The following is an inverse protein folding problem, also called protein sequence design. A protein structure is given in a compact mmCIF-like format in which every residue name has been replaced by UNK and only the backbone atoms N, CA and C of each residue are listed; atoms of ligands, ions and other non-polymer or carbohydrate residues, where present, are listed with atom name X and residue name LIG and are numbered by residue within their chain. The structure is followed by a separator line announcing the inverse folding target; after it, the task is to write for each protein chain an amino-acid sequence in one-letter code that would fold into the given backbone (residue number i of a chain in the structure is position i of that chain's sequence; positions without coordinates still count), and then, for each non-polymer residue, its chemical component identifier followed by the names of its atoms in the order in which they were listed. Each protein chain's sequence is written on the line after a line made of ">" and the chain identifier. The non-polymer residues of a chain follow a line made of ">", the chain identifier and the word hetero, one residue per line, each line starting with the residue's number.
data_IF_013414646912
#
_entry.id   IF_013414646912
#
_cell.length_a   1.000
_cell.length_b   1.000
_cell.length_c   1.000
_cell.angle_alpha   90.00
_cell.angle_beta   90.00
_cell.angle_gamma   90.00
#
_symmetry.space_group_name_H-M   'P 1'
#
loop_
_entity.id
_entity.type
_entity.pdbx_description
1 polymer ?
#
# COMPACT_ATOMS: atom_id res chain seq x y z
N UNK A 1 9.69 25.20 75.27
CA UNK A 1 10.15 23.91 73.69
C UNK A 1 9.60 24.76 72.76
N UNK A 2 10.10 25.30 72.22
CA UNK A 2 9.66 26.32 70.77
C UNK A 2 10.74 25.41 69.64
N UNK A 3 10.08 24.41 68.65
CA UNK A 3 10.57 23.83 68.08
C UNK A 3 10.42 24.38 66.17
N UNK A 4 11.33 25.31 66.25
CA UNK A 4 11.69 26.43 65.11
C UNK A 4 11.23 26.08 63.74
N UNK A 5 10.23 26.97 62.97
CA UNK A 5 9.75 26.32 61.79
C UNK A 5 10.63 26.66 60.11
N UNK A 6 11.98 26.86 60.67
CA UNK A 6 12.99 27.50 59.37
C UNK A 6 14.14 26.05 58.57
N UNK A 7 13.15 24.90 60.00
CA UNK A 7 14.12 23.66 59.39
C UNK A 7 13.56 23.21 58.32
N UNK A 8 11.85 22.81 58.19
CA UNK A 8 11.81 22.25 57.45
C UNK A 8 11.06 22.47 55.73
N UNK A 9 11.37 24.01 55.41
CA UNK A 9 11.10 24.58 54.65
C UNK A 9 12.45 24.60 53.48
N UNK A 10 13.36 24.28 53.91
CA UNK A 10 15.01 24.08 53.82
C UNK A 10 15.49 22.46 53.19
N UNK A 11 14.49 21.60 53.82
CA UNK A 11 13.97 20.31 53.22
C UNK A 11 13.57 20.24 51.81
N UNK A 12 12.58 21.08 51.72
CA UNK A 12 11.71 20.94 50.47
C UNK A 12 12.23 21.74 49.21
N UNK A 13 12.97 22.80 49.48
CA UNK A 13 13.74 23.41 48.14
C UNK A 13 14.93 22.69 48.20
N UNK A 14 15.62 21.71 48.84
CA UNK A 14 16.72 20.99 48.71
C UNK A 14 16.15 20.07 47.80
N UNK A 15 15.12 19.03 48.01
CA UNK A 15 14.17 18.02 46.98
C UNK A 15 13.69 18.35 46.01
N UNK A 16 13.74 19.72 45.42
CA UNK A 16 13.06 20.37 44.59
C UNK A 16 14.25 20.58 43.36
N UNK A 17 15.10 21.19 44.22
CA UNK A 17 16.59 21.19 43.49
C UNK A 17 16.84 20.11 42.93
N UNK A 18 17.01 19.29 43.96
CA UNK A 18 17.78 17.87 43.47
C UNK A 18 16.75 17.17 42.54
N UNK A 19 15.46 17.33 42.15
CA UNK A 19 14.56 16.67 41.24
C UNK A 19 14.68 18.31 39.93
N UNK A 20 14.94 18.56 39.94
CA UNK A 20 15.78 19.64 38.47
C UNK A 20 16.60 19.54 37.84
N UNK A 21 17.53 19.13 38.97
CA UNK A 21 18.90 18.93 38.85
C UNK A 21 18.78 17.50 37.96
N UNK A 22 18.54 16.58 38.72
CA UNK A 22 18.33 15.40 38.26
C UNK A 22 17.50 15.39 36.40
N UNK A 23 16.25 16.17 36.34
CA UNK A 23 15.93 16.57 35.13
C UNK A 23 16.45 16.62 33.96
N UNK A 24 17.11 17.70 34.62
CA UNK A 24 18.02 18.56 33.32
C UNK A 24 19.07 17.89 32.86
N UNK A 25 19.80 16.73 33.93
CA UNK A 25 21.07 15.85 33.66
C UNK A 25 20.38 15.01 32.60
N UNK A 26 19.11 14.36 33.20
CA UNK A 26 18.43 13.43 32.11
C UNK A 26 17.81 13.93 30.73
N UNK A 27 17.60 14.84 30.67
CA UNK A 27 17.40 15.46 28.99
C UNK A 27 18.57 16.20 28.69
N UNK A 28 19.72 16.65 29.38
CA UNK A 28 21.07 16.60 28.45
C UNK A 28 21.75 15.16 28.39
N UNK A 29 21.38 13.98 29.15
CA UNK A 29 21.81 13.29 28.41
C UNK A 29 20.92 12.22 27.21
N UNK A 30 20.03 12.52 27.04
CA UNK A 30 19.00 12.32 26.28
C UNK A 30 19.60 12.95 24.90
N UNK A 31 19.62 14.31 24.89
CA UNK A 31 19.98 15.17 23.71
C UNK A 31 21.44 14.71 23.11
N UNK A 32 22.73 14.42 24.25
CA UNK A 32 23.69 13.77 23.83
C UNK A 32 23.86 12.96 23.40
N UNK A 33 22.67 11.21 23.39
CA UNK A 33 22.81 10.46 22.67
C UNK A 33 22.21 10.86 21.70
N UNK A 34 21.48 11.50 21.23
CA UNK A 34 20.58 11.68 19.80
C UNK A 34 21.68 12.33 18.91
N UNK A 35 22.45 13.33 19.74
CA UNK A 35 23.67 13.69 18.54
C UNK A 35 24.68 12.77 18.82
N UNK A 36 25.23 11.54 19.45
CA UNK A 36 26.56 10.90 19.21
C UNK A 36 26.00 9.87 18.57
N UNK A 37 24.38 9.55 17.92
CA UNK A 37 24.36 8.56 16.65
C UNK A 37 25.11 8.99 15.85
N UNK A 38 26.33 8.09 14.97
CA UNK A 38 26.88 8.78 14.01
C UNK A 38 25.81 8.99 12.93
N UNK A 39 25.52 9.88 12.03
CA UNK A 39 24.45 10.24 11.19
C UNK A 39 24.52 9.32 10.07
N UNK A 40 23.03 8.17 9.68
CA UNK A 40 23.05 7.21 8.79
C UNK A 40 23.60 7.70 7.41
N UNK A 41 24.59 7.13 7.32
CA UNK A 41 25.45 7.11 5.49
C UNK A 41 24.27 6.68 5.07
N UNK A 42 23.50 7.95 4.24
CA UNK A 42 22.73 7.06 2.90
C UNK A 42 23.49 6.08 2.56
N UNK A 43 22.44 4.51 1.96
CA UNK A 43 23.03 3.82 1.28
C UNK A 43 23.40 4.46 -0.24
N UNK A 44 24.50 3.76 -0.42
CA UNK A 44 25.02 4.40 -1.44
C UNK A 44 24.57 4.07 -2.69
N UNK A 45 23.23 4.71 -3.32
CA UNK A 45 22.53 4.35 -4.75
C UNK A 45 23.45 3.77 -5.61
N UNK A 46 23.04 2.51 -6.04
CA UNK A 46 24.37 1.91 -7.27
C UNK A 46 23.50 3.61 -8.36
N UNK A 47 24.90 3.81 -9.32
CA UNK A 47 24.95 4.83 -10.37
C UNK A 47 24.12 3.91 -11.54
N UNK A 48 23.58 2.44 -10.82
CA UNK A 48 22.76 2.44 -12.66
C UNK A 48 20.96 2.87 -11.76
N UNK A 49 20.87 2.90 -11.41
CA UNK A 49 19.13 3.55 -10.31
C UNK A 49 18.49 4.61 -10.72
N UNK A 50 19.27 5.09 -12.31
CA UNK A 50 19.02 6.52 -13.05
C UNK A 50 19.10 6.33 -14.51
N UNK A 51 18.60 5.19 -15.12
CA UNK A 51 18.10 4.92 -16.34
C UNK A 51 17.09 4.32 -16.18
N UNK A 52 15.81 5.08 -17.26
CA UNK A 52 14.76 4.41 -17.51
C UNK A 52 15.20 3.18 -18.76
N UNK A 53 15.24 2.09 -18.49
CA UNK A 53 15.32 1.26 -19.42
C UNK A 53 13.98 0.87 -19.89
N UNK A 54 13.75 1.57 -20.99
CA UNK A 54 12.53 1.16 -22.23
C UNK A 54 13.07 -0.38 -22.73
N UNK A 55 11.98 -1.40 -21.74
CA UNK A 55 11.95 -2.42 -22.85
C UNK A 55 12.73 -4.06 -22.05
N UNK A 56 12.86 -3.53 -20.99
CA UNK A 56 13.31 -4.84 -19.64
C UNK A 56 11.83 -5.55 -19.22
N UNK A 57 11.30 -6.70 -20.36
CA UNK A 57 10.20 -7.55 -20.50
C UNK A 57 10.87 -8.07 -18.45
N UNK A 58 9.77 -7.97 -17.92
CA UNK A 58 9.42 -8.38 -15.99
C UNK A 58 10.18 -10.19 -16.83
N UNK A 59 11.15 -10.35 -15.81
CA UNK A 59 11.68 -12.09 -15.95
C UNK A 59 10.54 -12.58 -15.70
N UNK A 60 10.02 -13.86 -16.78
CA UNK A 60 8.88 -14.39 -16.47
C UNK A 60 8.96 -15.45 -15.75
N UNK A 61 9.41 -15.47 -14.17
CA UNK A 61 9.24 -16.74 -13.81
C UNK A 61 9.18 -16.75 -12.96
N UNK A 62 8.60 -15.32 -12.31
CA UNK A 62 7.98 -14.79 -10.62
C UNK A 62 6.50 -14.53 -10.69
N UNK A 63 5.77 -14.58 -12.24
CA UNK A 63 4.68 -14.32 -12.17
C UNK A 63 3.50 -14.51 -10.62
N UNK A 64 3.33 -14.42 -9.71
CA UNK A 64 2.99 -14.61 -8.46
C UNK A 64 1.46 -14.40 -8.12
N UNK A 65 0.49 -15.44 -8.10
CA UNK A 65 -0.83 -15.46 -8.23
C UNK A 65 -1.50 -14.68 -6.81
N UNK A 66 -1.98 -13.57 -6.94
CA UNK A 66 -2.22 -13.07 -5.66
C UNK A 66 -3.93 -13.12 -5.49
N UNK A 67 -4.72 -13.45 -6.49
CA UNK A 67 -6.00 -13.74 -6.44
C UNK A 67 -6.66 -14.67 -7.52
N UNK A 68 -7.77 -14.82 -7.21
CA UNK A 68 -8.21 -15.49 -8.60
C UNK A 68 -10.02 -14.27 -8.81
N UNK A 69 -10.50 -14.25 -9.79
CA UNK A 69 -11.92 -13.92 -10.23
C UNK A 69 -12.61 -15.04 -10.74
N UNK A 70 -13.66 -15.68 -10.58
CA UNK A 70 -14.52 -16.55 -10.83
C UNK A 70 -13.53 -17.77 -11.69
N UNK A 71 -12.05 -18.01 -11.28
CA UNK A 71 -11.04 -19.16 -11.74
C UNK A 71 -10.20 -18.53 -12.30
N UNK A 72 -9.92 -17.22 -12.65
CA UNK A 72 -9.20 -16.12 -13.26
C UNK A 72 -8.09 -16.10 -12.09
N UNK A 73 -6.93 -16.37 -12.55
CA UNK A 73 -5.57 -16.05 -12.22
C UNK A 73 -5.17 -14.49 -12.05
N UNK A 74 -5.35 -13.94 -11.38
CA UNK A 74 -4.92 -12.52 -11.10
C UNK A 74 -3.47 -12.17 -10.70
N UNK A 75 -2.23 -11.95 -11.57
CA UNK A 75 -1.24 -11.48 -10.82
C UNK A 75 -1.05 -10.61 -10.29
N UNK A 76 0.31 -10.49 -9.33
CA UNK A 76 0.70 -9.74 -8.69
C UNK A 76 1.39 -8.47 -9.70
N UNK A 77 0.50 -7.34 -9.93
CA UNK A 77 1.11 -6.02 -11.08
C UNK A 77 1.97 -5.36 -10.76
N UNK A 78 2.72 -5.92 -9.31
CA UNK A 78 4.08 -5.37 -9.15
C UNK A 78 5.23 -6.22 -9.01
N UNK A 79 6.01 -5.39 -9.40
CA UNK A 79 7.85 -6.57 -8.89
C UNK A 79 7.54 -6.77 -7.21
N UNK A 80 7.94 -8.16 -7.21
CA UNK A 80 7.92 -8.74 -6.08
C UNK A 80 8.73 -7.64 -5.40
N UNK A 81 10.13 -7.39 -5.53
CA UNK A 81 10.92 -6.68 -4.41
C UNK A 81 10.42 -5.28 -4.45
N UNK A 82 9.23 -4.67 -4.81
CA UNK A 82 8.34 -3.38 -4.63
C UNK A 82 7.66 -3.38 -3.53
N UNK A 83 7.13 -4.60 -3.93
CA UNK A 83 5.77 -4.79 -3.16
C UNK A 83 5.81 -4.82 -1.47
N UNK A 84 5.10 -3.89 -1.11
CA UNK A 84 5.00 -3.23 0.59
C UNK A 84 3.83 -4.06 1.10
N UNK A 85 2.48 -4.53 0.81
CA UNK A 85 2.15 -5.29 0.88
C UNK A 85 0.65 -5.58 0.24
N UNK A 86 -0.10 -6.71 0.45
CA UNK A 86 -1.19 -6.91 -0.67
C UNK A 86 -2.53 -7.40 0.77
N UNK A 87 -3.54 -6.37 0.32
CA UNK A 87 -5.02 -6.46 1.55
C UNK A 87 -5.92 -6.50 0.72
N UNK A 88 -6.91 -7.14 1.33
CA UNK A 88 -8.16 -7.18 1.17
C UNK A 88 -9.20 -6.51 1.74
N UNK A 89 -10.37 -5.68 1.26
CA UNK A 89 -11.10 -4.73 1.91
C UNK A 89 -12.56 -5.09 0.90
N UNK A 90 -13.09 -4.71 1.57
CA UNK A 90 -15.18 -4.06 1.42
C UNK A 90 -15.01 -2.86 0.14
N UNK A 91 -15.74 -3.21 -0.65
CA UNK A 91 -16.46 -1.75 -1.43
C UNK A 91 -17.10 -1.22 -1.33
N UNK A 92 -17.88 0.22 -1.98
CA UNK A 92 -18.70 0.62 -1.68
C UNK A 92 -19.71 0.56 -3.04
N UNK A 93 -19.61 -0.67 -3.74
CA UNK A 93 -20.23 -0.83 -5.14
C UNK A 93 -20.88 -2.09 -4.98
N UNK A 94 -22.38 -1.89 -5.69
CA UNK A 94 -22.95 -3.35 -5.55
C UNK A 94 -22.98 -4.08 -6.50
N UNK A 95 -22.20 -3.77 -7.56
CA UNK A 95 -21.56 -4.95 -8.48
C UNK A 95 -20.45 -5.55 -8.64
N UNK A 96 -20.14 -5.43 -7.51
CA UNK A 96 -18.23 -5.62 -7.24
C UNK A 96 -18.33 -7.29 -7.01
N UNK A 97 -17.68 -7.68 -7.97
CA UNK A 97 -17.31 -9.10 -7.48
C UNK A 97 -16.00 -9.84 -6.63
N UNK A 98 -16.22 -10.55 -5.67
CA UNK A 98 -15.11 -10.44 -4.74
C UNK A 98 -14.07 -11.59 -5.32
N UNK A 99 -12.94 -11.15 -4.67
CA UNK A 99 -11.84 -11.59 -5.57
C UNK A 99 -11.47 -13.05 -4.42
N UNK A 100 -10.88 -13.75 -5.26
CA UNK A 100 -10.63 -15.10 -3.96
C UNK A 100 -9.49 -15.45 -3.52
N UNK A 101 -8.80 -14.91 -2.92
CA UNK A 101 -7.38 -14.78 -2.16
C UNK A 101 -6.97 -15.81 -2.59
N UNK A 102 -5.44 -15.91 -3.07
CA UNK A 102 -4.40 -16.96 -2.91
C UNK A 102 -3.42 -16.80 -1.95
N UNK A 103 -2.95 -17.52 -1.63
CA UNK A 103 -1.74 -17.52 -0.64
C UNK A 103 -2.58 -17.45 1.33
N UNK A 104 -1.78 -16.86 2.32
CA UNK A 104 -1.59 -17.17 3.60
C UNK A 104 -2.24 -15.72 4.24
N UNK A 105 -3.76 -15.79 4.56
CA UNK A 105 -3.74 -14.55 5.65
C UNK A 105 -3.03 -14.65 6.95
N UNK A 106 -2.49 -13.23 7.61
CA UNK A 106 -2.66 -12.68 8.62
C UNK A 106 -3.00 -11.95 9.12
N UNK A 107 -2.85 -12.16 10.58
CA UNK A 107 -3.85 -11.27 11.62
C UNK A 107 -3.00 -10.05 11.24
N UNK A 108 -3.74 -8.77 11.33
CA UNK A 108 -3.16 -7.60 11.14
C UNK A 108 -3.35 -7.09 12.99
N UNK A 109 -1.96 -7.24 13.91
CA UNK A 109 -1.91 -7.19 14.98
C UNK A 109 -0.89 -7.14 15.54
N UNK A 110 -0.07 -6.18 15.30
CA UNK A 110 1.13 -6.18 16.34
C UNK A 110 2.19 -5.13 15.59
N UNK A 111 2.99 -3.82 16.49
CA UNK A 111 3.77 -3.51 15.67
C UNK A 111 5.09 -4.26 15.36
N UNK A 112 5.31 -5.53 15.98
CA UNK A 112 6.35 -6.44 15.98
C UNK A 112 6.06 -7.28 14.67
N UNK A 113 4.32 -7.54 14.36
CA UNK A 113 4.22 -8.87 13.44
C UNK A 113 4.11 -8.11 11.73
N UNK A 114 4.77 -6.56 11.45
CA UNK A 114 4.32 -5.79 10.75
C UNK A 114 5.95 -5.57 9.73
N UNK A 115 6.54 -7.03 10.34
CA UNK A 115 8.05 -6.69 9.04
C UNK A 115 8.03 -8.12 9.02
N UNK A 116 7.12 -8.97 8.59
CA UNK A 116 7.01 -10.49 8.16
C UNK A 116 7.19 -10.62 6.57
N UNK A 117 8.17 -10.88 5.97
CA UNK A 117 8.36 -10.85 4.20
C UNK A 117 7.08 -11.24 3.73
N UNK A 118 6.40 -10.08 2.90
CA UNK A 118 5.02 -10.48 2.50
C UNK A 118 5.03 -11.95 1.72
N UNK A 119 6.16 -11.94 1.15
CA UNK A 119 6.35 -13.57 0.57
C UNK A 119 7.00 -14.51 1.53
N UNK A 120 6.27 -15.39 1.87
CA UNK A 120 6.55 -16.58 3.23
C UNK A 120 7.96 -17.59 2.36
N UNK A 121 8.81 -17.67 3.61
CA UNK A 121 10.15 -18.81 3.06
C UNK A 121 9.41 -20.06 2.04
N UNK A 122 9.07 -20.13 1.18
CA UNK A 122 8.45 -21.07 0.38
C UNK A 122 8.02 -20.45 -0.81
N UNK A 123 7.66 -19.11 -1.23
CA UNK A 123 7.21 -18.53 -2.09
C UNK A 123 5.89 -18.02 -2.25
N UNK A 124 5.08 -18.21 -1.32
CA UNK A 124 3.68 -18.26 -1.00
C UNK A 124 2.98 -17.01 -0.81
N UNK A 125 1.87 -15.65 -1.24
CA UNK A 125 1.88 -14.59 -0.60
C UNK A 125 0.95 -14.59 1.04
N UNK A 126 1.39 -13.84 1.31
CA UNK A 126 0.82 -13.17 2.89
C UNK A 126 0.02 -11.76 2.46
N UNK A 127 -1.17 -12.09 2.88
CA UNK A 127 -2.36 -10.97 2.54
C UNK A 127 -2.81 -10.60 4.09
N UNK A 128 -3.48 -9.24 4.06
CA UNK A 128 -4.28 -8.96 4.95
C UNK A 128 -5.76 -8.46 4.45
N UNK A 129 -6.51 -9.16 5.72
CA UNK A 129 -7.71 -8.28 5.22
C UNK A 129 -8.48 -6.69 6.28
N UNK A 130 -8.55 -5.97 4.98
CA UNK A 130 -8.30 -4.69 6.12
C UNK A 130 -10.32 -4.15 6.22
N UNK A 131 -10.99 -3.30 7.39
CA UNK A 131 -11.80 -2.92 7.44
C UNK A 131 -11.88 -1.61 5.98
N UNK A 132 -13.12 -1.42 5.76
CA UNK A 132 -13.18 -0.68 4.84
C UNK A 132 -14.95 0.09 4.17
N UNK A 133 -14.83 1.16 3.68
CA UNK A 133 -16.56 1.44 3.83
C UNK A 133 -17.25 0.81 3.14
N UNK A 134 -17.14 -0.50 2.91
CA UNK A 134 -18.57 -0.94 2.46
C UNK A 134 -19.55 -1.18 3.15
N UNK A 135 -20.69 -1.33 3.05
CA UNK A 135 -22.15 -2.11 3.15
C UNK A 135 -21.68 -3.45 4.01
N UNK A 136 -22.84 -3.62 5.05
CA UNK A 136 -23.25 -4.94 5.69
C UNK A 136 -22.90 -6.16 4.48
N UNK A 137 -23.46 -6.22 3.31
CA UNK A 137 -23.43 -7.24 2.28
C UNK A 137 -22.34 -7.02 1.27
N UNK A 138 -21.13 -5.98 1.35
CA UNK A 138 -19.90 -6.39 0.77
C UNK A 138 -19.32 -7.18 0.95
N UNK A 139 -18.54 -8.29 0.24
CA UNK A 139 -17.69 -9.06 0.51
C UNK A 139 -16.27 -8.18 1.09
N UNK A 140 -15.59 -8.84 1.77
CA UNK A 140 -14.74 -8.48 3.00
C UNK A 140 -13.40 -8.61 1.72
N UNK A 141 -13.04 -9.20 0.67
CA UNK A 141 -12.04 -9.35 -0.52
C UNK A 141 -13.37 -8.41 -1.82
N UNK A 142 -13.62 -7.84 -2.03
CA UNK A 142 -14.51 -6.93 -3.17
C UNK A 142 -13.52 -6.09 -3.59
N UNK A 143 -12.62 -5.91 -2.77
CA UNK A 143 -11.47 -4.99 -3.11
C UNK A 143 -9.89 -5.48 -3.41
N UNK A 144 -8.82 -5.18 -3.49
CA UNK A 144 -7.45 -5.78 -3.48
C UNK A 144 -6.66 -4.29 -3.63
N UNK A 145 -5.94 -3.98 -2.61
CA UNK A 145 -4.52 -3.61 -2.49
C UNK A 145 -3.25 -3.71 -2.84
N UNK A 146 -2.76 -3.59 -3.49
CA UNK A 146 -1.16 -3.81 -3.92
C UNK A 146 -0.41 -2.47 -3.83
N UNK A 147 0.26 -2.70 -2.06
CA UNK A 147 1.08 -1.80 -2.31
C UNK A 147 2.80 -1.76 -2.69
N UNK A 148 3.23 -0.72 -3.25
CA UNK A 148 4.39 -0.48 -3.88
C UNK A 148 4.81 1.00 -3.99
N UNK A 149 6.30 0.97 -3.78
CA UNK A 149 6.71 2.57 -4.30
C UNK A 149 6.53 3.17 -5.03
N UNK A 150 6.25 4.24 -4.96
CA UNK A 150 5.76 4.98 -5.86
C UNK A 150 6.97 5.63 -6.80
N UNK A 151 6.00 5.14 -8.45
CA UNK A 151 6.66 4.72 -10.06
C UNK A 151 7.37 3.90 -9.68
N UNK A 152 7.13 2.91 -8.72
CA UNK A 152 7.49 0.90 -9.77
C UNK A 152 6.21 0.90 -10.95
N UNK A 153 6.59 0.24 -11.58
CA UNK A 153 5.66 -0.10 -13.01
C UNK A 153 4.81 -1.40 -12.59
N UNK A 154 3.37 -0.69 -12.96
CA UNK A 154 2.27 -1.79 -12.95
C UNK A 154 2.12 -1.92 -14.62
N UNK A 155 2.34 -3.76 -13.96
CA UNK A 155 2.06 -4.46 -15.12
C UNK A 155 0.44 -5.10 -15.07
N UNK A 156 -0.18 -5.77 -16.13
CA UNK A 156 -1.48 -5.94 -16.41
C UNK A 156 -1.56 -7.24 -15.92
N UNK A 157 -2.41 -7.55 -14.33
CA UNK A 157 -2.52 -8.83 -13.90
C UNK A 157 -3.80 -9.58 -14.40
N UNK A 158 -3.89 -9.60 -15.37
CA UNK A 158 -4.77 -10.34 -16.11
C UNK A 158 -4.76 -10.10 -18.32
N UNK A 159 -4.77 -11.03 -19.13
CA UNK A 159 -5.36 -10.70 -20.22
C UNK A 159 -6.36 -10.13 -20.52
N UNK A 160 -6.42 -9.25 -21.22
CA UNK A 160 -7.97 -8.69 -21.74
C UNK A 160 -7.84 -7.06 -22.85
N UNK A 161 -8.78 -6.47 -22.49
CA UNK A 161 -8.89 -5.22 -23.40
C UNK A 161 -9.05 -4.21 -22.71
N UNK A 162 -8.11 -2.88 -22.89
CA UNK A 162 -8.48 -1.54 -22.31
C UNK A 162 -9.77 -0.94 -22.45
N UNK A 163 -10.98 -0.95 -21.68
CA UNK A 163 -12.20 -0.56 -22.51
C UNK A 163 -12.26 1.39 -21.84
N UNK A 164 -11.46 1.47 -20.54
CA UNK A 164 -11.31 3.25 -20.52
C UNK A 164 -9.74 3.34 -19.80
N UNK A 165 -9.13 4.75 -20.03
CA UNK A 165 -8.35 5.35 -19.12
C UNK A 165 -9.38 6.49 -18.92
N UNK A 166 -9.38 6.55 -17.94
CA UNK A 166 -10.14 7.90 -16.80
C UNK A 166 -9.26 8.69 -15.96
N UNK A 167 -8.91 9.48 -16.45
CA UNK A 167 -8.21 10.72 -15.23
C UNK A 167 -9.32 11.38 -14.45
N UNK A 168 -8.81 11.61 -13.38
CA UNK A 168 -9.74 12.34 -12.16
C UNK A 168 -8.84 13.04 -10.88
N UNK A 169 -9.41 13.49 -10.42
CA UNK A 169 -8.91 14.25 -9.20
C UNK A 169 -9.27 14.11 -7.80
N UNK A 170 -8.16 13.21 -7.10
CA UNK A 170 -8.69 12.66 -5.19
C UNK A 170 -8.56 14.21 -4.96
N UNK A 171 -9.85 13.99 -4.22
CA UNK A 171 -10.64 15.26 -3.17
C UNK A 171 -10.10 16.67 -3.91
N UNK A 172 -10.71 16.52 -5.51
CA UNK A 172 -10.51 17.58 -5.98
C UNK A 172 -9.28 18.30 -6.37
N UNK A 173 -7.92 17.46 -6.14
CA UNK A 173 -6.35 18.55 -6.08
C UNK A 173 -5.63 17.28 -6.48
N UNK A 174 -5.79 16.12 -6.20
CA UNK A 174 -4.93 15.34 -6.61
C UNK A 174 -5.18 14.40 -8.02
N UNK A 175 -4.14 14.72 -9.48
CA UNK A 175 -4.21 13.70 -10.14
C UNK A 175 -4.36 12.38 -10.19
N UNK A 176 -5.75 11.78 -10.74
CA UNK A 176 -4.88 10.11 -10.25
C UNK A 176 -5.54 9.40 -11.80
N UNK A 177 -5.41 8.05 -12.27
CA UNK A 177 -5.85 7.54 -13.31
C UNK A 177 -6.43 6.10 -13.02
N UNK A 178 -7.67 6.33 -13.77
CA UNK A 178 -8.00 4.48 -13.71
C UNK A 178 -8.26 4.07 -15.06
N UNK A 179 -8.08 2.94 -15.06
CA UNK A 179 -7.70 2.01 -16.13
C UNK A 179 -8.68 0.67 -15.90
N UNK A 180 -9.70 0.67 -16.97
CA UNK A 180 -10.42 -0.38 -16.96
C UNK A 180 -10.38 -1.20 -17.85
N UNK A 181 -10.12 -2.74 -18.01
CA UNK A 181 -10.23 -4.32 -18.50
C UNK A 181 -10.62 -5.26 -18.45
N UNK A 182 -11.53 -5.08 -19.62
CA UNK A 182 -12.33 -6.30 -20.03
C UNK A 182 -11.88 -7.32 -20.29
N UNK A 183 -12.16 -8.73 -18.95
CA UNK A 183 -10.91 -9.88 -18.63
C UNK A 183 -11.16 -10.28 -20.21
N UNK A 184 -10.40 -11.24 -20.88
CA UNK A 184 -10.59 -11.94 -22.06
C UNK A 184 -10.76 -13.03 -21.71
N UNK A 185 -11.18 -13.67 -20.51
CA UNK A 185 -12.17 -14.61 -20.36
C UNK A 185 -13.47 -15.32 -20.46
N UNK A 186 -13.76 -13.66 -19.77
CA UNK A 186 -14.90 -13.33 -19.69
C UNK A 186 -15.42 -11.51 -19.99
N UNK A 187 -15.59 -11.41 -20.77
CA UNK A 187 -15.72 -9.77 -21.10
C UNK A 187 -17.02 -8.87 -20.47
N UNK A 188 -17.87 -9.83 -19.71
CA UNK A 188 -18.64 -9.22 -18.75
C UNK A 188 -18.30 -9.16 -17.19
N UNK A 189 -16.91 -9.26 -17.34
CA UNK A 189 -15.90 -8.58 -15.97
C UNK A 189 -15.10 -7.26 -16.51
N UNK A 190 -15.48 -6.16 -15.72
CA UNK A 190 -14.03 -5.32 -16.09
C UNK A 190 -13.44 -5.42 -14.51
N UNK A 191 -11.79 -5.52 -14.63
CA UNK A 191 -11.45 -4.94 -13.68
C UNK A 191 -11.11 -3.47 -14.04
N UNK A 192 -11.01 -3.23 -13.07
CA UNK A 192 -10.86 -1.60 -12.53
C UNK A 192 -9.81 -1.56 -11.95
N UNK A 193 -8.51 -0.55 -12.19
CA UNK A 193 -7.52 -0.24 -11.40
C UNK A 193 -6.79 1.04 -11.28
N UNK A 194 -7.33 1.90 -10.07
CA UNK A 194 -6.75 3.15 -9.54
C UNK A 194 -5.44 3.17 -9.14
N UNK A 195 -5.35 4.50 -8.55
CA UNK A 195 -3.82 4.62 -8.48
C UNK A 195 -2.53 4.44 -9.16
N UNK A 196 -2.83 4.87 -10.66
CA UNK A 196 -2.54 5.01 -11.47
C UNK A 196 -2.18 6.28 -11.89
N UNK A 197 -0.24 6.74 -12.29
CA UNK A 197 0.56 7.26 -12.43
C UNK A 197 1.25 7.35 -13.85
N UNK A 198 0.86 8.36 -15.30
CA UNK A 198 1.72 7.96 -16.40
C UNK A 198 1.20 6.42 -17.23
N UNK A 199 -0.04 6.84 -17.31
CA UNK A 199 -0.63 5.72 -18.30
C UNK A 199 -0.28 5.40 -19.29
N UNK A 200 0.42 4.14 -19.15
CA UNK A 200 1.23 3.25 -20.76
C UNK A 200 0.47 2.76 -21.57
N UNK A 201 -0.73 2.71 -21.85
CA UNK A 201 -2.14 2.14 -22.49
C UNK A 201 -3.03 2.93 -23.10
N UNK A 202 -3.90 2.82 -23.66
CA UNK A 202 -4.41 3.65 -24.31
C UNK A 202 -6.27 2.72 -24.62
N UNK A 203 -7.55 3.50 -24.28
CA UNK A 203 -8.37 2.99 -24.75
C UNK A 203 -8.65 1.59 -26.26
N UNK A 204 -9.03 0.36 -25.77
CA UNK A 204 -9.27 -0.26 -27.31
C UNK A 204 -7.80 -1.26 -26.88
N UNK A 205 -6.64 -0.90 -26.52
CA UNK A 205 -5.45 -1.81 -26.31
C UNK A 205 -5.73 -2.75 -26.36
N UNK A 206 -4.70 -4.34 -26.43
CA UNK A 206 -4.42 -5.65 -26.27
C UNK A 206 -3.50 -5.39 -24.88
N UNK A 207 -4.45 -5.92 -23.54
CA UNK A 207 -2.83 -6.66 -22.07
C UNK A 207 -2.87 -7.55 -22.15
N UNK A 208 -1.52 -7.64 -22.06
CA UNK A 208 -0.99 -9.26 -21.72
C UNK A 208 -0.72 -9.16 -20.30
N UNK A 209 -1.59 -10.46 -19.30
CA UNK A 209 -1.22 -10.38 -17.92
C UNK A 209 0.26 -10.94 -17.93
N UNK A 210 0.89 -10.06 -16.25
CA UNK A 210 2.02 -10.19 -16.19
C UNK A 210 3.50 -9.30 -17.04
N UNK A 211 2.86 -8.60 -18.65
CA UNK A 211 3.82 -8.41 -19.58
C UNK A 211 3.60 -6.80 -19.68
N UNK A 212 2.47 -6.49 -20.15
CA UNK A 212 1.58 -4.99 -20.81
C UNK A 212 2.02 -4.08 -19.09
N UNK A 213 2.83 -2.86 -19.68
CA UNK A 213 2.62 -2.22 -18.40
C UNK A 213 1.63 -0.77 -18.71
N UNK A 214 0.97 -0.96 -17.29
CA UNK A 214 -0.17 0.10 -17.47
C UNK A 214 0.23 1.35 -17.17
N UNK A 215 1.64 1.39 -16.48
CA UNK A 215 1.83 2.62 -15.92
C UNK A 215 2.70 2.48 -14.68
N UNK A 216 2.58 3.47 -13.84
CA UNK A 216 3.22 3.57 -12.29
C UNK A 216 2.38 3.64 -10.89
N UNK A 217 2.45 2.90 -9.96
CA UNK A 217 2.18 2.87 -8.90
C UNK A 217 2.37 4.89 -8.31
N UNK A 218 1.32 5.60 -8.46
CA UNK A 218 0.89 6.47 -7.81
C UNK A 218 1.51 7.03 -6.20
N UNK A 219 2.07 7.77 -6.71
CA UNK A 219 2.16 8.21 -4.92
C UNK A 219 0.98 9.33 -4.45
N UNK A 220 0.74 8.92 -3.16
CA UNK A 220 -0.56 9.69 -1.74
C UNK A 220 0.69 10.49 -1.20
N UNK A 221 0.08 12.06 -0.99
CA UNK A 221 0.44 13.25 -0.06
C UNK A 221 0.95 13.01 1.15
N UNK A 222 1.80 13.32 1.62
CA UNK A 222 1.95 13.34 2.90
C UNK A 222 0.82 13.87 3.86
N UNK A 223 -0.07 12.96 4.56
CA UNK A 223 -1.25 13.63 5.53
C UNK A 223 -2.31 12.64 4.60
N UNK A 224 -2.69 12.25 3.51
CA UNK A 224 -4.13 11.82 3.02
C UNK A 224 -3.39 10.28 3.70
N UNK A 225 -4.32 10.16 4.76
CA UNK A 225 -4.32 8.35 5.36
C UNK A 225 -5.10 7.46 4.18
N UNK A 226 -3.99 6.77 4.31
CA UNK A 226 -4.64 5.30 3.51
C UNK A 226 -4.63 3.97 4.29
N UNK A 227 -5.43 3.08 4.26
CA UNK A 227 -5.62 2.38 5.20
C UNK A 227 -4.95 1.24 5.37
N UNK A 228 -3.99 1.21 3.77
CA UNK A 228 -2.75 0.40 3.84
C UNK A 228 -1.66 1.03 4.52
N UNK A 229 -1.54 1.99 4.89
CA UNK A 229 -0.28 2.47 5.75
C UNK A 229 -0.18 2.22 7.24
N UNK A 230 -1.56 1.22 7.61
CA UNK A 230 -1.42 0.69 9.25
C UNK A 230 -0.38 -0.45 8.54
N UNK A 231 0.18 -1.05 7.57
CA UNK A 231 0.38 -2.61 7.03
C UNK A 231 2.17 -2.12 6.57
N UNK A 232 1.93 -0.62 5.70
CA UNK A 232 3.03 -0.65 5.22
C UNK A 232 4.09 0.54 6.36
N UNK A 233 5.62 0.55 5.85
CA UNK A 233 6.59 1.43 6.52
C UNK A 233 6.06 2.93 5.48
N UNK A 234 5.17 2.98 4.72
CA UNK A 234 5.25 4.42 3.98
C UNK A 234 3.84 4.97 4.07
N UNK A 235 3.46 5.70 2.86
CA UNK A 235 1.77 6.33 2.93
C UNK A 235 1.16 5.74 2.89
N UNK A 236 1.53 4.07 2.97
CA UNK A 236 0.38 3.11 2.04
C UNK A 236 0.00 3.66 0.61
N UNK A 237 1.02 3.99 -0.42
CA UNK A 237 1.23 3.75 -1.51
C UNK A 237 0.86 2.73 -2.28
N UNK A 238 0.08 2.42 -3.16
CA UNK A 238 -0.44 1.29 -3.82
C UNK A 238 -1.29 1.63 -4.84
N UNK A 239 -1.47 0.00 -5.88
CA UNK A 239 -2.78 0.40 -6.53
C UNK A 239 -3.92 -0.58 -5.84
N UNK A 240 -4.97 -0.15 -6.41
CA UNK A 240 -6.41 -0.93 -5.80
C UNK A 240 -6.89 -1.31 -7.01
N UNK A 241 -7.42 -2.52 -6.89
CA UNK A 241 -8.53 -3.21 -7.42
C UNK A 241 -9.20 -3.21 -7.49
N UNK A 242 -10.63 -3.65 -8.12
CA UNK A 242 -11.87 -4.14 -8.30
C UNK A 242 -12.52 -4.65 -9.15
N UNK A 243 -12.83 -5.67 -9.40
CA UNK A 243 -13.84 -6.34 -10.41
C UNK A 243 -15.64 -5.90 -10.19
N UNK A 244 -15.90 -5.13 -11.57
CA UNK A 244 -17.33 -5.26 -11.48
C UNK A 244 -18.10 -6.22 -12.57
N UNK A 245 -19.58 -6.55 -11.99
CA UNK A 245 -20.05 -7.43 -13.36
C UNK A 245 -21.02 -6.41 -14.06
N UNK A 246 -20.67 -6.45 -15.78
CA UNK A 246 -21.76 -5.36 -16.43
C UNK A 246 -22.57 -6.47 -16.84
N UNK A 247 -23.84 -6.46 -15.90
CA UNK A 247 -25.00 -7.03 -16.55
C UNK A 247 -25.40 -6.13 -17.90
N UNK A 248 -26.51 -7.28 -19.13
CA UNK A 248 -26.39 -6.56 -20.05
C UNK A 248 -27.30 -5.43 -20.32
N UNK A 249 -27.87 -5.05 -18.80
CA UNK A 249 -29.10 -3.71 -19.13
C UNK A 249 -28.62 -2.49 -19.05
N UNK A 250 -26.93 -1.89 -18.75
CA UNK A 250 -26.52 -1.06 -18.91
C UNK A 250 -25.89 -0.63 -20.45
N UNK A 251 -26.32 -1.80 -21.14
CA UNK A 251 -25.44 -1.44 -22.44
C UNK A 251 -26.26 -1.20 -23.77
N UNK A 252 -26.87 0.08 -23.25
CA UNK A 252 -27.79 0.91 -24.48
C UNK A 252 -27.69 1.22 -25.73
N UNK A 253 -28.19 0.67 -26.35
CA UNK A 253 -27.82 0.85 -27.74
C UNK A 253 -28.21 2.43 -28.46
#
# INVERSE_FOLDING_TARGET
>A
MHTSPARRRSQIVRRRVVALVVLVTLISLAVWVAYAIPGQTPARVPAGAALPAAGRAVDSDETLVVARIEGVDVLLPVAREATTAVAFHPVDERDAVAFTPVGKRVAGGGLGDKLAGIFAEGGGVQYYLMDGSGGAESSPTAGLDVGAVPGSPVVSPVDGKVIAVKEHSVLGRYRDVEIDIALAADPSLLLIITHIAKPGVEMGEVVSRGATVLGAVRGFPPGLEQALSRLTSDNGDHVQMMVLRVTPELAGW
#
